data_IF_165841166196
#
_entry.id   IF_165841166196
#
_cell.length_a   1.000
_cell.length_b   1.000
_cell.length_c   1.000
_cell.angle_alpha   90.00
_cell.angle_beta   90.00
_cell.angle_gamma   90.00
#
_symmetry.space_group_name_H-M   'P 1'
#
loop_
_entity.id
_entity.type
_entity.pdbx_description
1 polymer ?
#
# COMPACT_ATOMS: atom_id res chain seq x y z
N UNK A 1 15.45 5.70 -8.21
CA UNK A 1 14.35 5.47 -7.31
C UNK A 1 13.02 5.85 -7.63
N UNK A 2 12.42 4.80 -8.41
CA UNK A 2 11.08 4.66 -9.10
C UNK A 2 9.76 5.12 -7.79
N UNK A 3 8.91 5.54 -7.95
CA UNK A 3 7.24 6.27 -7.39
C UNK A 3 6.16 5.58 -7.66
N UNK A 4 5.49 5.43 -7.31
CA UNK A 4 4.18 3.90 -7.61
C UNK A 4 3.06 4.99 -6.94
N UNK A 5 2.06 5.41 -7.93
CA UNK A 5 0.88 4.80 -6.87
C UNK A 5 -0.04 4.14 -6.93
N UNK A 6 -0.98 3.70 -5.39
CA UNK A 6 -1.52 2.80 -5.16
C UNK A 6 -3.00 3.28 -4.84
N UNK A 7 -3.82 2.44 -5.91
CA UNK A 7 -4.72 2.91 -5.71
C UNK A 7 -6.34 1.65 -5.28
N UNK A 8 -5.79 0.73 -5.24
CA UNK A 8 -6.73 -0.91 -4.29
C UNK A 8 -5.23 -1.18 -3.67
N UNK A 9 -5.90 -2.13 -2.65
CA UNK A 9 -5.29 -3.46 -2.25
C UNK A 9 -5.85 -4.40 -2.28
N UNK A 10 -5.64 -5.11 -1.48
CA UNK A 10 -6.22 -6.86 -1.51
C UNK A 10 -6.22 -7.32 -0.14
N UNK A 11 -7.41 -7.35 0.70
CA UNK A 11 -7.30 -8.13 2.09
C UNK A 11 -8.60 -8.77 2.32
N UNK A 12 -8.92 -9.87 2.91
CA UNK A 12 -9.63 -10.70 3.01
C UNK A 12 -11.25 -10.46 3.93
N UNK A 13 -11.28 -9.49 4.49
CA UNK A 13 -12.43 -8.71 4.70
C UNK A 13 -12.79 -7.14 4.41
N UNK A 14 -13.48 -6.42 4.33
CA UNK A 14 -13.90 -5.15 3.69
C UNK A 14 -12.96 -4.28 5.17
N UNK A 15 -13.09 -5.02 6.50
CA UNK A 15 -13.25 -4.17 7.74
C UNK A 15 -11.80 -4.95 7.84
N UNK A 16 -11.16 -5.66 7.54
CA UNK A 16 -9.79 -6.18 7.84
C UNK A 16 -8.69 -4.54 7.81
N UNK A 17 -7.93 -4.70 9.18
CA UNK A 17 -6.95 -4.50 9.54
C UNK A 17 -5.34 -4.17 8.52
N UNK A 18 -4.81 -2.94 8.51
CA UNK A 18 -3.66 -2.85 7.89
C UNK A 18 -2.72 -4.21 7.67
N UNK A 19 -2.69 -5.09 8.78
CA UNK A 19 -1.76 -5.98 8.96
C UNK A 19 -2.30 -6.93 8.17
N UNK A 20 -3.64 -7.13 7.84
CA UNK A 20 -3.88 -8.27 6.49
C UNK A 20 -3.82 -8.07 5.00
N UNK A 21 -3.56 -6.92 4.71
CA UNK A 21 -3.44 -6.15 3.19
C UNK A 21 -2.59 -7.35 2.93
N UNK A 22 -2.71 -8.48 2.00
CA UNK A 22 -1.85 -9.27 1.02
C UNK A 22 -1.36 -8.36 -0.03
N UNK A 23 -2.15 -7.56 -0.81
CA UNK A 23 -1.30 -7.03 -2.43
C UNK A 23 -1.39 -5.33 -2.09
N UNK A 24 -0.58 -4.72 -3.06
CA UNK A 24 -1.33 -3.14 -3.10
C UNK A 24 -1.10 -3.18 -4.78
N UNK A 25 -1.53 -2.27 -5.23
CA UNK A 25 -1.74 -1.98 -6.52
C UNK A 25 -2.71 -0.94 -7.38
N UNK A 26 -2.55 -0.84 -8.60
CA UNK A 26 -2.79 0.51 -9.35
C UNK A 26 -3.86 -0.03 -10.38
N UNK A 27 -5.40 -0.01 -10.06
CA UNK A 27 -6.36 -0.31 -10.95
C UNK A 27 -6.69 0.22 -12.34
N UNK A 28 -6.03 1.41 -12.72
CA UNK A 28 -5.48 2.44 -13.65
C UNK A 28 -4.77 1.90 -14.68
N UNK A 29 -3.75 1.08 -14.03
CA UNK A 29 -2.34 0.70 -14.90
C UNK A 29 -2.44 -1.31 -14.50
N UNK A 30 -3.88 -1.93 -14.24
CA UNK A 30 -3.58 -3.46 -14.35
C UNK A 30 -2.72 -4.07 -13.51
N UNK A 31 -1.66 -3.32 -12.13
CA UNK A 31 -1.22 -3.80 -11.64
C UNK A 31 -1.10 -4.31 -10.08
N UNK A 32 -0.60 -5.48 -9.79
CA UNK A 32 -0.35 -5.08 -7.88
C UNK A 32 0.84 -5.99 -7.56
N UNK A 33 1.37 -5.82 -6.67
CA UNK A 33 2.77 -6.39 -6.26
C UNK A 33 2.10 -6.96 -4.51
N UNK A 34 2.33 -8.47 -4.23
CA UNK A 34 2.58 -8.52 -2.91
C UNK A 34 3.38 -8.00 -1.81
N UNK A 35 2.81 -7.36 -0.71
CA UNK A 35 2.92 -6.83 0.48
C UNK A 35 4.64 -6.94 0.91
N UNK A 36 4.87 -7.90 0.71
CA UNK A 36 6.20 -8.64 0.88
C UNK A 36 7.37 -7.88 -0.16
N UNK A 37 6.53 -7.75 -1.31
CA UNK A 37 7.83 -7.64 -2.39
C UNK A 37 7.49 -5.64 -2.39
N UNK A 38 6.82 -5.12 -1.54
CA UNK A 38 6.66 -3.69 -1.58
C UNK A 38 7.19 -3.25 -0.54
N UNK A 39 7.19 -4.23 0.57
CA UNK A 39 8.15 -4.10 2.24
C UNK A 39 9.52 -4.17 1.56
N UNK A 40 9.98 -4.86 0.95
CA UNK A 40 11.38 -5.10 0.14
C UNK A 40 11.94 -4.31 -0.70
N UNK A 41 10.82 -3.58 -2.12
CA UNK A 41 11.35 -2.51 -2.06
C UNK A 41 11.45 -1.21 -1.76
N UNK A 42 10.76 -0.92 -0.31
CA UNK A 42 11.12 0.39 0.30
C UNK A 42 12.24 0.17 0.93
N UNK A 43 12.49 -1.15 2.12
CA UNK A 43 13.96 -1.60 2.92
C UNK A 43 15.20 -0.69 1.53
N UNK A 44 15.28 -1.57 0.72
CA UNK A 44 16.04 -1.58 -0.33
C UNK A 44 16.32 -0.07 -0.93
N UNK A 45 15.42 0.55 -0.93
CA UNK A 45 15.34 2.08 -1.06
C UNK A 45 15.40 2.40 -2.94
N UNK A 46 14.82 1.46 -3.27
CA UNK A 46 15.03 1.44 -4.93
C UNK A 46 13.52 1.60 -5.40
N UNK A 47 12.45 1.69 -4.88
CA UNK A 47 11.14 2.34 -4.86
C UNK A 47 10.50 2.98 -4.22
N UNK A 48 9.49 4.04 -3.89
CA UNK A 48 8.84 4.91 -2.87
C UNK A 48 7.07 4.66 -3.54
N UNK A 49 6.34 4.25 -2.69
CA UNK A 49 4.67 3.98 -3.02
C UNK A 49 3.94 5.13 -2.20
N UNK A 50 3.18 5.75 -2.71
CA UNK A 50 2.14 6.50 -1.98
C UNK A 50 0.44 6.27 -2.35
N UNK A 51 -0.31 7.07 -1.59
CA UNK A 51 -1.64 7.33 -2.18
C UNK A 51 -1.66 8.41 -2.22
N UNK A 52 -2.81 8.55 -3.42
CA UNK A 52 -3.24 10.30 -3.84
C UNK A 52 -4.47 10.63 -3.44
N UNK A 53 -5.64 11.59 -3.12
CA UNK A 53 -6.59 11.75 -2.53
C UNK A 53 -7.47 12.59 -4.40
N UNK A 54 -8.12 13.16 -3.89
CA UNK A 54 -8.99 13.90 -5.31
C UNK A 54 -8.53 15.19 -5.28
N UNK A 55 -7.88 15.85 -4.13
CA UNK A 55 -7.21 17.28 -4.55
C UNK A 55 -5.53 17.30 -4.84
N UNK A 56 -5.18 15.95 -4.82
CA UNK A 56 -4.17 15.89 -4.83
C UNK A 56 -2.82 15.46 -3.96
N UNK A 57 -3.59 15.70 -2.70
CA UNK A 57 -2.81 15.11 -1.11
C UNK A 57 -2.05 13.79 -1.31
N UNK A 58 -0.68 13.88 -1.31
CA UNK A 58 0.18 12.35 -1.02
C UNK A 58 0.10 12.09 0.06
N UNK A 59 0.15 10.95 0.26
CA UNK A 59 0.21 10.18 1.74
C UNK A 59 1.38 9.17 1.68
N UNK A 60 2.74 9.17 1.68
CA UNK A 60 3.70 8.11 1.49
C UNK A 60 2.99 7.05 2.52
N UNK A 61 3.80 5.56 1.48
CA UNK A 61 3.50 4.48 2.19
C UNK A 61 4.57 4.28 3.07
N UNK A 62 4.51 3.99 4.06
CA UNK A 62 5.84 3.09 4.89
C UNK A 62 5.67 1.95 5.47
N UNK A 63 6.70 1.01 6.12
CA UNK A 63 6.89 -0.14 6.77
C UNK A 63 6.57 -0.04 8.04
N UNK A 64 5.71 -0.15 8.82
CA UNK A 64 4.91 -0.79 9.85
C UNK A 64 6.24 -1.71 10.67
N UNK A 65 6.84 -1.87 11.64
CA UNK A 65 7.24 -2.83 12.37
C UNK A 65 7.12 -2.67 13.91
N UNK A 66 6.32 -3.48 14.30
CA UNK A 66 5.74 -3.39 15.89
C UNK A 66 6.29 -5.08 16.22
N UNK A 67 6.45 -4.81 17.55
CA UNK A 67 6.67 -6.70 18.47
C UNK A 67 5.64 -7.21 18.32
N UNK A 68 6.09 -8.57 17.61
CA UNK A 68 5.19 -9.72 18.03
C UNK A 68 3.98 -9.95 16.69
N UNK A 69 4.51 -8.69 15.79
CA UNK A 69 3.63 -8.82 14.52
C UNK A 69 4.19 -9.16 13.07
N UNK A 70 4.12 -9.52 11.83
CA UNK A 70 4.76 -9.41 10.95
C UNK A 70 4.82 -7.92 10.10
N UNK A 71 5.71 -7.54 9.94
CA UNK A 71 6.04 -5.95 9.04
C UNK A 71 4.64 -5.77 8.20
N UNK A 72 4.34 -4.79 8.24
CA UNK A 72 2.95 -4.03 7.68
C UNK A 72 3.18 -2.68 6.88
N UNK A 73 1.89 -2.57 5.99
CA UNK A 73 2.10 -1.36 5.29
C UNK A 73 1.15 -0.15 6.01
N UNK A 74 1.52 0.97 6.28
CA UNK A 74 0.47 1.86 6.32
C UNK A 74 1.14 3.48 5.55
N UNK A 75 0.31 4.12 5.68
CA UNK A 75 0.36 5.51 4.92
C UNK A 75 0.55 6.86 6.22
N UNK A 76 1.63 7.53 5.67
CA UNK A 76 1.76 8.73 6.43
C UNK A 76 1.73 10.07 6.10
N UNK A 77 1.27 10.85 6.66
CA UNK A 77 1.23 12.47 5.92
C UNK A 77 1.47 13.37 6.83
N UNK A 78 2.48 14.02 7.13
CA UNK A 78 3.06 15.26 8.05
C UNK A 78 3.25 14.80 9.33
N UNK A 79 4.18 13.61 8.91
CA UNK A 79 4.68 12.60 10.04
C UNK A 79 3.80 11.83 10.84
N UNK A 80 2.51 11.82 10.59
CA UNK A 80 1.46 10.93 11.30
C UNK A 80 0.92 9.55 10.66
N UNK A 81 0.57 8.39 10.63
CA UNK A 81 -0.06 8.00 10.56
C UNK A 81 -1.35 7.55 10.22
N UNK A 82 -2.08 7.09 9.12
CA UNK A 82 -3.46 7.46 8.19
C UNK A 82 -3.15 5.84 7.61
N UNK A 83 -4.70 6.11 7.77
CA UNK A 83 -5.34 4.78 7.29
C UNK A 83 -6.07 4.41 5.50
N UNK A 84 -5.85 5.29 5.29
CA UNK A 84 -6.02 5.86 3.39
C UNK A 84 -5.40 4.63 2.99
N UNK A 85 -4.95 3.45 2.90
CA UNK A 85 -4.76 2.30 2.95
C UNK A 85 -6.38 1.06 2.78
N UNK A 86 -6.88 1.34 3.96
CA UNK A 86 -7.99 0.91 4.24
C UNK A 86 -9.18 1.69 3.85
N UNK A 87 -9.39 2.80 3.03
CA UNK A 87 -10.24 3.08 2.56
C UNK A 87 -10.05 3.18 0.70
N UNK A 88 -9.05 2.09 0.10
CA UNK A 88 -9.16 2.20 -1.17
C UNK A 88 -9.86 0.88 -1.62
N UNK A 89 -10.36 0.96 -2.72
CA UNK A 89 -10.65 -0.25 -3.06
C UNK A 89 -10.57 -1.54 -3.29
N UNK A 90 -11.15 -2.41 -3.68
CA UNK A 90 -10.16 -3.55 -3.97
C UNK A 90 -9.64 -3.95 -5.97
N UNK A 91 -8.78 -4.59 -5.01
CA UNK A 91 -7.65 -4.63 -6.67
C UNK A 91 -8.05 -5.04 -7.73
N UNK A 92 -9.50 -6.31 -7.17
CA UNK A 92 -9.99 -6.84 -8.36
C UNK A 92 -9.73 -7.50 -9.44
N UNK A 93 -10.28 -8.40 -10.29
CA UNK A 93 -9.76 -9.26 -11.73
C UNK A 93 -9.15 -8.42 -12.35
N UNK A 94 -8.50 -7.03 -12.29
CA UNK A 94 -8.70 -6.64 -13.85
C UNK A 94 -6.76 -6.24 -13.34
N UNK A 95 -6.27 -6.38 -12.09
CA UNK A 95 -5.13 -6.37 -11.96
C UNK A 95 -4.38 -7.77 -11.59
N UNK A 96 -2.77 -7.72 -12.45
CA UNK A 96 -2.15 -8.73 -12.60
C UNK A 96 -0.63 -8.88 -11.73
N UNK A 97 -0.21 -9.71 -11.16
CA UNK A 97 0.39 -9.53 -10.09
C UNK A 97 2.05 -9.48 -10.79
N UNK A 98 2.70 -8.34 -10.60
CA UNK A 98 3.79 -7.75 -11.03
C UNK A 98 5.43 -8.10 -10.35
#
# INVERSE_FOLDING_TARGET
>A
MASYRITCVVKPNRTSTHEHITHLGNTQQGWMMTREKVIQYIDDGTHSFYTEDSAGHRAAILVVRESGKQPYLRTAANGRWTDNLLSLEDCGASCRLI
#
